data_IF_709506156139
#
_entry.id   IF_709506156139
#
_cell.length_a   1.000
_cell.length_b   1.000
_cell.length_c   1.000
_cell.angle_alpha   90.00
_cell.angle_beta   90.00
_cell.angle_gamma   90.00
#
_symmetry.space_group_name_H-M   'P 1'
#
loop_
_entity.id
_entity.type
_entity.pdbx_description
1 polymer ?
#
# COMPACT_ATOMS: atom_id res chain seq x y z
N UNK A 1 19.35 -1.62 5.80
CA UNK A 1 18.32 -1.51 7.53
C UNK A 1 18.48 -3.25 7.47
N UNK A 2 18.51 -3.37 8.77
CA UNK A 2 18.54 -4.64 9.44
C UNK A 2 17.21 -5.72 9.33
N UNK A 3 16.88 -6.77 8.91
CA UNK A 3 16.32 -7.81 9.09
C UNK A 3 15.38 -7.37 10.09
N UNK A 4 16.18 -6.71 11.24
CA UNK A 4 14.70 -6.45 12.77
C UNK A 4 14.00 -5.07 12.71
N UNK A 5 14.08 -4.43 11.79
CA UNK A 5 13.11 -3.44 12.36
C UNK A 5 11.73 -3.52 12.01
N UNK A 6 11.09 -3.00 13.18
CA UNK A 6 9.94 -3.26 13.19
C UNK A 6 8.93 -3.06 12.15
N UNK A 7 7.93 -3.98 11.67
CA UNK A 7 6.80 -3.29 10.48
C UNK A 7 6.74 -1.98 10.84
N UNK A 8 6.19 -1.55 12.39
CA UNK A 8 5.58 0.00 11.96
C UNK A 8 6.49 0.72 11.98
N UNK A 9 7.95 0.77 12.30
CA UNK A 9 9.20 1.57 12.33
C UNK A 9 9.52 1.44 10.40
N UNK A 10 9.63 0.71 10.16
CA UNK A 10 9.61 0.60 8.27
C UNK A 10 9.03 1.07 7.52
N UNK A 11 7.36 1.38 8.12
CA UNK A 11 6.43 1.38 7.12
C UNK A 11 5.66 2.68 7.57
N UNK A 12 5.59 3.52 8.88
CA UNK A 12 5.33 4.87 9.29
C UNK A 12 6.25 5.76 9.54
N UNK A 13 7.59 5.90 9.63
CA UNK A 13 8.24 6.86 9.75
C UNK A 13 8.48 7.05 8.28
N UNK A 14 8.63 8.59 7.96
CA UNK A 14 8.83 9.29 6.68
C UNK A 14 10.74 9.43 6.63
N UNK A 15 11.09 8.80 5.44
CA UNK A 15 12.35 9.34 4.49
C UNK A 15 12.82 10.87 4.96
N UNK A 16 13.64 11.08 5.52
CA UNK A 16 13.75 12.03 6.29
C UNK A 16 14.05 13.58 4.85
N UNK A 17 14.86 13.17 3.90
CA UNK A 17 15.16 13.75 2.93
C UNK A 17 14.23 14.10 1.26
N UNK A 18 13.01 13.15 1.67
CA UNK A 18 12.03 12.80 0.99
C UNK A 18 10.97 13.57 0.93
N UNK A 19 10.46 14.21 0.02
CA UNK A 19 9.64 15.25 -0.35
C UNK A 19 8.72 14.91 -1.36
N UNK A 20 7.54 15.43 -1.75
CA UNK A 20 6.45 15.07 -2.86
C UNK A 20 6.62 16.15 -4.11
N UNK A 21 7.54 17.19 -3.77
CA UNK A 21 7.89 18.45 -4.74
C UNK A 21 6.40 18.50 -5.23
N UNK A 22 6.74 18.58 -7.14
CA UNK A 22 5.58 18.69 -7.93
C UNK A 22 4.60 17.44 -7.68
N UNK A 23 4.90 15.91 -7.35
CA UNK A 23 4.09 15.08 -7.97
C UNK A 23 2.80 15.12 -6.93
N UNK A 24 2.01 15.07 -8.17
CA UNK A 24 0.07 14.78 -7.82
C UNK A 24 -0.03 14.11 -7.89
N UNK A 25 0.54 12.62 -8.10
CA UNK A 25 -0.46 11.20 -8.90
C UNK A 25 -1.37 10.56 -7.66
N UNK A 26 -0.85 10.65 -6.15
CA UNK A 26 -1.62 10.70 -5.02
C UNK A 26 -3.32 11.39 -5.10
N UNK A 27 -3.08 12.74 -5.35
CA UNK A 27 -3.71 13.58 -5.71
C UNK A 27 -4.99 13.72 -6.20
N UNK A 28 -4.44 12.72 -7.66
CA UNK A 28 -5.23 12.35 -8.93
C UNK A 28 -5.85 11.27 -8.79
N UNK A 29 -5.13 10.06 -8.38
CA UNK A 29 -5.65 8.57 -8.43
C UNK A 29 -6.70 8.20 -7.33
N UNK A 30 -6.01 8.72 -5.99
CA UNK A 30 -6.81 8.28 -5.05
C UNK A 30 -7.71 9.04 -4.61
N UNK A 31 -8.93 8.21 -4.34
CA UNK A 31 -10.27 9.40 -3.54
C UNK A 31 -9.85 10.06 -2.19
N UNK A 32 -10.40 10.81 -2.09
CA UNK A 32 -10.47 11.25 -0.32
C UNK A 32 -11.86 11.31 -0.40
N UNK A 33 -12.56 11.05 0.80
CA UNK A 33 -13.90 11.34 1.78
C UNK A 33 -13.25 11.67 2.95
N UNK A 34 -13.92 12.61 3.46
CA UNK A 34 -13.50 13.45 4.61
C UNK A 34 -14.71 14.59 4.54
N UNK A 35 -15.10 14.99 6.10
CA UNK A 35 -15.93 16.11 5.89
C UNK A 35 -15.63 17.60 4.97
N UNK A 36 -14.33 18.05 4.98
CA UNK A 36 -13.86 18.56 4.18
C UNK A 36 -13.36 18.76 2.90
N UNK A 37 -13.13 17.53 2.58
CA UNK A 37 -12.77 17.54 1.01
C UNK A 37 -13.38 16.07 0.63
N UNK A 38 -13.99 16.17 -0.76
CA UNK A 38 -14.64 14.93 -1.56
C UNK A 38 -14.47 14.70 -2.70
N UNK A 39 -13.23 13.79 -3.04
CA UNK A 39 -12.66 13.89 -4.53
C UNK A 39 -12.73 12.23 -5.14
N UNK A 40 -13.45 11.73 -6.05
CA UNK A 40 -13.48 10.91 -6.90
C UNK A 40 -12.07 10.27 -6.89
N UNK A 41 -12.02 8.98 -7.23
CA UNK A 41 -10.36 7.93 -7.80
C UNK A 41 -10.58 9.05 -9.00
N UNK A 42 -9.09 9.01 -9.57
CA UNK A 42 -8.40 9.22 -10.85
C UNK A 42 -9.13 10.79 -11.09
N UNK A 43 -9.71 12.04 -10.46
CA UNK A 43 -9.66 13.20 -10.68
C UNK A 43 -9.11 14.01 -10.08
N UNK A 44 -8.04 15.08 -10.64
CA UNK A 44 -7.08 15.82 -9.86
C UNK A 44 -7.90 16.72 -8.95
N UNK A 45 -7.53 16.50 -7.42
CA UNK A 45 -7.52 17.52 -6.73
C UNK A 45 -8.08 19.38 -6.90
N UNK A 46 -8.71 19.35 -6.11
CA UNK A 46 -9.35 20.73 -7.10
C UNK A 46 -8.12 21.91 -6.41
N UNK A 47 -7.67 21.68 -5.16
CA UNK A 47 -6.79 22.35 -4.69
C UNK A 47 -5.27 21.92 -5.56
N UNK A 48 -4.85 21.07 -6.36
CA UNK A 48 -3.88 21.00 -6.88
C UNK A 48 -3.55 21.44 -8.24
N UNK A 49 -2.24 22.32 -8.19
CA UNK A 49 -1.78 23.02 -8.94
C UNK A 49 -0.95 22.13 -10.31
N UNK A 50 -0.78 21.81 -11.21
CA UNK A 50 -0.32 20.77 -11.93
C UNK A 50 1.03 21.27 -12.43
N UNK A 51 1.78 20.35 -11.86
CA UNK A 51 3.27 20.92 -11.53
C UNK A 51 3.82 21.65 -10.80
N UNK A 52 2.68 22.00 -9.87
CA UNK A 52 3.44 22.88 -8.89
C UNK A 52 3.11 22.37 -7.22
N UNK A 53 2.01 21.42 -7.44
CA UNK A 53 1.40 20.77 -5.80
C UNK A 53 0.07 21.52 -5.73
N UNK A 54 -0.05 21.03 -4.12
CA UNK A 54 -1.48 21.81 -3.17
C UNK A 54 -1.20 23.38 -3.30
N UNK A 55 -2.01 23.94 -3.30
CA UNK A 55 -2.20 25.64 -3.68
C UNK A 55 -2.43 25.88 -1.82
N UNK A 56 -2.92 24.55 -1.12
CA UNK A 56 -3.42 24.95 -0.25
C UNK A 56 -2.43 24.22 0.88
N UNK A 57 -1.26 23.68 0.91
CA UNK A 57 -0.24 22.72 1.45
C UNK A 57 -0.58 22.61 2.96
N UNK A 58 -0.30 23.80 3.36
CA UNK A 58 -0.10 24.32 4.97
C UNK A 58 -1.80 24.11 5.70
N UNK A 59 -2.61 23.99 4.61
CA UNK A 59 -4.27 23.92 5.20
C UNK A 59 -4.58 22.73 5.16
N UNK A 60 -4.07 21.88 4.01
CA UNK A 60 -4.77 20.80 4.12
C UNK A 60 -5.08 19.94 5.01
N UNK A 61 -6.31 18.61 4.40
CA UNK A 61 -7.26 18.49 5.13
C UNK A 61 -6.22 17.11 5.77
N UNK A 62 -6.59 16.71 7.07
CA UNK A 62 -6.19 15.31 8.01
C UNK A 62 -5.63 14.42 7.24
N UNK A 63 -6.67 13.98 6.27
CA UNK A 63 -5.85 12.48 5.67
C UNK A 63 -5.50 13.10 4.23
N UNK A 64 -4.84 14.19 4.19
CA UNK A 64 -3.31 14.56 2.94
C UNK A 64 -2.42 14.88 3.93
N UNK A 65 -2.50 15.47 5.16
CA UNK A 65 -1.26 15.05 6.19
C UNK A 65 -0.61 14.38 6.80
N UNK A 66 -1.36 12.74 6.86
CA UNK A 66 -1.19 11.64 7.39
C UNK A 66 -0.99 10.54 6.36
N UNK A 67 -1.27 10.64 4.90
CA UNK A 67 -1.21 9.79 4.37
C UNK A 67 -0.14 9.74 3.41
N UNK A 68 0.85 8.97 3.28
CA UNK A 68 1.89 9.08 2.67
C UNK A 68 2.22 7.32 1.87
N UNK A 69 2.51 7.87 0.59
CA UNK A 69 2.90 6.31 -0.30
C UNK A 69 3.86 5.67 0.21
N UNK A 70 4.49 4.63 -0.36
CA UNK A 70 5.77 3.95 0.42
C UNK A 70 6.82 4.29 -0.33
N UNK A 71 7.08 5.22 -1.23
CA UNK A 71 8.03 6.19 -1.70
C UNK A 71 8.41 6.74 -0.89
N UNK A 72 7.63 7.53 0.10
CA UNK A 72 7.64 8.26 1.52
C UNK A 72 8.27 7.75 2.62
N UNK A 73 7.95 6.11 2.69
CA UNK A 73 8.06 5.78 3.90
C UNK A 73 9.08 4.43 4.08
N UNK A 74 9.25 3.96 2.60
CA UNK A 74 10.47 2.69 2.45
C UNK A 74 11.99 3.26 1.90
N UNK A 75 12.48 3.37 2.90
CA UNK A 75 13.91 4.03 2.69
C UNK A 75 15.06 3.05 1.62
N UNK A 76 14.42 1.74 1.37
CA UNK A 76 15.05 0.87 0.75
C UNK A 76 14.65 0.75 -1.12
N UNK A 77 13.26 1.79 -1.19
CA UNK A 77 12.91 2.29 -2.72
C UNK A 77 13.51 3.21 -3.38
N UNK A 78 14.09 2.87 -4.52
CA UNK A 78 14.77 3.95 -5.18
C UNK A 78 14.23 5.23 -5.64
N UNK A 79 15.04 6.49 -5.96
CA UNK A 79 14.33 7.82 -6.25
C UNK A 79 13.29 7.69 -7.54
N UNK A 80 13.84 6.79 -8.40
CA UNK A 80 13.12 6.55 -9.58
C UNK A 80 11.69 5.92 -9.49
N UNK A 81 11.44 5.29 -8.39
CA UNK A 81 10.44 4.85 -7.87
C UNK A 81 8.87 5.88 -7.43
N UNK A 82 9.26 7.02 -6.90
CA UNK A 82 8.72 8.47 -6.89
C UNK A 82 7.51 8.52 -8.06
N UNK A 83 6.52 8.35 -8.01
CA UNK A 83 4.78 7.92 -8.58
C UNK A 83 4.73 8.81 -9.93
N UNK A 84 5.77 10.45 -10.07
CA UNK A 84 5.15 11.13 -11.40
C UNK A 84 6.24 10.43 -12.38
N UNK A 85 7.18 9.72 -12.08
CA UNK A 85 8.43 9.03 -12.49
C UNK A 85 8.30 7.72 -12.77
N UNK A 86 7.68 6.89 -11.95
CA UNK A 86 7.36 5.11 -12.31
C UNK A 86 6.28 4.65 -13.00
N UNK A 87 5.35 5.71 -12.39
CA UNK A 87 3.39 5.39 -13.08
C UNK A 87 3.39 4.27 -12.35
N UNK A 88 3.44 4.21 -10.87
CA UNK A 88 2.92 3.39 -9.96
C UNK A 88 3.43 3.87 -8.49
N UNK A 89 1.76 3.77 -7.82
CA UNK A 89 1.37 4.02 -6.42
C UNK A 89 1.89 2.85 -5.75
N UNK A 90 3.12 2.86 -4.43
CA UNK A 90 3.16 1.36 -3.36
C UNK A 90 2.45 2.43 -2.21
N UNK A 91 1.48 1.18 -1.63
CA UNK A 91 1.09 2.04 -0.56
C UNK A 91 0.63 0.44 0.35
N UNK A 92 1.16 1.34 1.94
CA UNK A 92 0.48 0.39 2.75
C UNK A 92 -0.87 0.42 3.20
N UNK A 93 -1.69 0.24 2.83
CA UNK A 93 -3.28 -0.35 3.39
C UNK A 93 -3.15 -1.29 5.17
N UNK A 94 -4.42 -0.38 5.46
CA UNK A 94 -4.30 -1.12 6.97
C UNK A 94 -6.01 -0.71 6.98
N UNK A 95 -6.74 -2.16 7.40
CA UNK A 95 -8.47 -1.70 7.44
C UNK A 95 -8.93 -2.23 8.63
N UNK A 96 -9.77 -1.32 9.45
CA UNK A 96 -10.46 -1.43 10.72
C UNK A 96 -11.40 -3.03 10.90
N UNK A 97 -12.16 -3.20 9.27
CA UNK A 97 -13.23 -3.95 9.60
C UNK A 97 -12.67 -4.13 7.64
N UNK A 98 -11.73 -5.63 7.94
CA UNK A 98 -11.71 -6.01 6.32
C UNK A 98 -12.70 -7.05 6.29
N UNK A 99 -13.12 -7.11 4.50
CA UNK A 99 -13.76 -8.57 4.43
C UNK A 99 -13.08 -9.57 4.30
N UNK A 100 -11.68 -9.64 3.81
CA UNK A 100 -11.45 -10.94 3.73
C UNK A 100 -9.53 -10.72 4.64
N UNK A 101 -9.29 -12.04 4.68
CA UNK A 101 -8.09 -11.71 5.49
C UNK A 101 -6.64 -11.29 5.02
N UNK A 102 -6.26 -11.41 3.48
CA UNK A 102 -5.36 -10.97 3.14
C UNK A 102 -5.71 -9.15 2.62
N UNK A 103 -6.89 -8.73 3.19
CA UNK A 103 -6.94 -7.09 3.19
C UNK A 103 -6.47 -6.13 4.89
N UNK A 104 -6.93 -7.05 5.83
CA UNK A 104 -6.58 -6.46 7.16
C UNK A 104 -5.31 -5.86 6.77
N UNK A 105 -4.44 -6.19 6.64
CA UNK A 105 -2.83 -4.66 6.69
C UNK A 105 -2.30 -5.30 5.20
N UNK A 106 -2.00 -4.92 4.20
CA UNK A 106 -1.38 -4.77 2.69
C UNK A 106 -0.50 -4.45 1.98
N UNK A 107 -0.02 -4.32 1.34
CA UNK A 107 0.96 -3.65 0.12
C UNK A 107 -0.11 -3.80 -1.10
N UNK A 108 -0.85 -2.54 -1.71
CA UNK A 108 -1.38 -2.38 -2.88
C UNK A 108 -0.03 -1.68 -3.87
N UNK A 109 0.04 -2.33 -4.74
CA UNK A 109 0.83 -1.94 -6.15
C UNK A 109 -0.10 -1.10 -6.91
N UNK A 110 -0.14 0.21 -7.49
CA UNK A 110 -1.43 0.30 -8.06
C UNK A 110 -0.62 1.69 -9.20
N UNK A 111 -0.89 0.76 -10.69
CA UNK A 111 -0.63 1.19 -11.71
C UNK A 111 -1.13 2.42 -12.28
N UNK A 112 -0.54 3.25 -12.75
CA UNK A 112 -0.83 4.55 -13.25
C UNK A 112 -0.86 5.04 -14.40
N UNK A 113 -1.75 4.93 -15.21
CA UNK A 113 -2.33 4.75 -16.81
C UNK A 113 -2.19 3.79 -17.56
N UNK A 114 -1.29 2.53 -17.20
CA UNK A 114 -1.02 1.55 -17.88
C UNK A 114 -0.69 0.34 -16.68
N UNK A 115 -1.13 -1.10 -16.70
CA UNK A 115 -0.87 -1.97 -16.14
C UNK A 115 0.70 -2.38 -16.74
N UNK A 116 1.57 -2.15 -17.98
CA UNK A 116 2.74 -2.31 -18.30
C UNK A 116 3.46 -2.07 -17.55
N UNK A 117 3.22 -0.98 -16.41
CA UNK A 117 4.04 -0.63 -15.65
C UNK A 117 4.56 -1.94 -14.40
N UNK A 118 4.07 -2.69 -14.00
CA UNK A 118 4.34 -4.30 -13.29
C UNK A 118 5.94 -4.77 -14.03
N UNK A 119 6.13 -4.75 -15.61
CA UNK A 119 6.90 -5.19 -16.17
C UNK A 119 8.42 -4.51 -15.96
N UNK A 120 7.88 -3.18 -15.69
CA UNK A 120 9.02 -2.49 -15.87
C UNK A 120 10.29 -3.12 -14.22
N UNK A 121 11.55 -2.66 -14.84
CA UNK A 121 12.67 -3.64 -14.14
C UNK A 121 12.65 -3.43 -12.42
N UNK A 122 12.74 -1.94 -12.32
CA UNK A 122 12.80 -1.30 -10.91
C UNK A 122 11.43 -1.53 -9.99
N UNK A 123 10.54 -1.81 -11.01
CA UNK A 123 9.15 -1.91 -10.51
C UNK A 123 8.89 -3.07 -9.97
N UNK A 124 9.02 -4.23 -10.93
CA UNK A 124 8.91 -5.83 -10.59
C UNK A 124 9.87 -6.26 -9.28
N UNK A 125 11.37 -5.88 -9.85
CA UNK A 125 12.37 -5.68 -8.36
C UNK A 125 11.74 -5.43 -7.20
N UNK A 126 11.23 -4.13 -6.97
CA UNK A 126 10.56 -3.72 -5.96
C UNK A 126 9.45 -4.55 -5.36
N UNK A 127 8.58 -5.08 -6.38
CA UNK A 127 7.03 -5.72 -5.87
C UNK A 127 8.09 -7.27 -5.07
N UNK A 128 9.19 -7.91 -5.85
CA UNK A 128 9.76 -8.83 -5.86
C UNK A 128 10.23 -9.25 -4.11
N UNK A 129 10.89 -7.86 -4.07
CA UNK A 129 11.29 -7.45 -2.84
C UNK A 129 10.10 -8.03 -1.49
N UNK A 130 8.96 -7.26 -1.71
CA UNK A 130 7.50 -7.53 -0.89
C UNK A 130 7.69 -8.54 -0.57
N UNK A 131 7.66 -9.56 -1.95
CA UNK A 131 7.03 -11.20 -1.99
C UNK A 131 8.06 -11.61 -1.62
N UNK A 132 9.25 -11.28 -1.26
CA UNK A 132 10.44 -12.19 -1.09
C UNK A 132 10.76 -11.98 0.74
N UNK A 133 10.06 -10.65 1.31
CA UNK A 133 9.67 -10.48 2.32
C UNK A 133 8.69 -11.72 3.13
N UNK A 134 7.87 -11.47 2.24
CA UNK A 134 6.66 -12.17 2.36
C UNK A 134 6.39 -12.32 3.98
N UNK A 135 6.14 -10.47 4.36
CA UNK A 135 5.20 -10.47 5.60
C UNK A 135 3.78 -9.71 5.22
N UNK A 136 3.73 -9.23 4.77
CA UNK A 136 1.94 -9.14 3.94
C UNK A 136 2.02 -8.92 2.51
N UNK A 137 0.61 -9.90 2.52
CA UNK A 137 -0.27 -9.71 0.97
C UNK A 137 0.31 -8.47 0.60
N UNK A 138 0.82 -8.87 -1.31
CA UNK A 138 1.10 -7.94 -1.70
C UNK A 138 -0.04 -8.24 -3.18
N UNK A 139 -0.64 -7.09 -3.35
CA UNK A 139 -1.99 -6.71 -4.59
C UNK A 139 -1.02 -5.98 -5.87
N UNK A 140 -1.88 -6.14 -7.00
CA UNK A 140 -1.50 -5.49 -8.30
C UNK A 140 -3.14 -4.69 -8.11
N UNK A 141 -3.17 -3.47 -8.75
CA UNK A 141 -4.17 -2.66 -8.47
C UNK A 141 -4.06 -2.05 -9.88
N UNK A 142 -5.30 -1.71 -10.75
CA UNK A 142 -5.60 -0.99 -12.19
C UNK A 142 -6.81 -1.03 -12.86
N UNK A 143 -7.50 0.27 -13.21
CA UNK A 143 -8.45 0.18 -13.61
C UNK A 143 -9.61 -0.37 -12.86
N UNK A 144 -9.65 0.51 -11.55
CA UNK A 144 -10.68 -0.32 -10.70
C UNK A 144 -10.70 -1.47 -9.72
N UNK A 145 -10.01 -2.45 -10.52
CA UNK A 145 -9.83 -3.89 -10.03
C UNK A 145 -8.32 -4.11 -9.21
N UNK A 146 -8.53 -5.04 -8.86
CA UNK A 146 -7.50 -5.67 -7.62
C UNK A 146 -6.81 -7.18 -7.93
N UNK A 147 -5.73 -7.14 -7.87
CA UNK A 147 -5.37 -9.17 -8.23
C UNK A 147 -4.16 -9.60 -6.53
N UNK A 148 -4.45 -10.63 -6.35
CA UNK A 148 -3.66 -10.83 -4.83
C UNK A 148 -2.76 -11.56 -5.91
N UNK A 149 -1.19 -10.87 -5.74
CA UNK A 149 -0.20 -11.66 -6.25
C UNK A 149 0.79 -12.37 -4.94
N UNK A 150 0.86 -11.58 -3.89
CA UNK A 150 1.60 -12.90 -2.87
C UNK A 150 0.59 -12.51 -2.08
N UNK A 151 0.03 -13.90 -1.15
CA UNK A 151 0.53 -14.99 -1.36
C UNK A 151 -0.13 -15.76 -2.11
N UNK A 152 0.56 -16.34 -3.40
CA UNK A 152 0.44 -16.64 -4.73
C UNK A 152 -0.93 -18.19 -4.09
N UNK A 153 -1.71 -18.42 -5.52
CA UNK A 153 -2.88 -18.79 -5.49
C UNK A 153 -2.66 -20.36 -4.57
N UNK A 154 -1.93 -20.99 -4.56
CA UNK A 154 -1.61 -22.39 -3.98
C UNK A 154 -1.39 -22.20 -2.49
N UNK A 155 -0.66 -20.85 -1.92
CA UNK A 155 -0.27 -20.91 -0.49
C UNK A 155 -1.48 -20.15 0.04
N UNK A 156 -2.28 -19.26 -1.42
CA UNK A 156 -3.98 -18.69 -0.10
C UNK A 156 -4.31 -19.65 0.19
N UNK A 157 -4.89 -20.68 -0.96
CA UNK A 157 -5.21 -22.06 -0.42
C UNK A 157 -5.42 -22.54 0.64
N UNK A 158 -3.49 -22.80 0.70
CA UNK A 158 -3.33 -23.48 2.02
C UNK A 158 -4.05 -22.77 3.52
N UNK A 159 -3.54 -21.33 3.37
CA UNK A 159 -3.75 -20.33 4.38
C UNK A 159 -5.38 -20.42 5.04
N UNK A 160 -6.65 -20.39 3.34
CA UNK A 160 -7.49 -20.08 3.99
C UNK A 160 -8.31 -21.44 4.28
N UNK A 161 -7.43 -22.79 3.77
CA UNK A 161 -8.45 -23.95 3.80
C UNK A 161 -7.65 -24.86 4.57
N UNK A 162 -6.72 -24.94 5.74
CA UNK A 162 -6.28 -25.56 6.04
C UNK A 162 -6.05 -27.07 6.15
N UNK A 163 -7.42 -27.37 6.24
CA UNK A 163 -8.29 -28.37 6.88
C UNK A 163 -8.56 -29.35 5.60
N UNK A 164 -8.91 -28.81 4.67
CA UNK A 164 -9.84 -29.06 2.91
C UNK A 164 -8.75 -28.37 1.89
N UNK A 165 -7.52 -28.09 2.05
CA UNK A 165 -6.96 -28.28 0.59
C UNK A 165 -5.84 -29.18 0.17
N UNK A 166 -5.82 -29.17 -0.88
CA UNK A 166 -4.97 -30.62 -1.16
C UNK A 166 -3.48 -30.42 -1.05
N UNK A 167 -2.99 -29.65 -0.96
CA UNK A 167 -2.07 -28.85 -0.69
C UNK A 167 -1.40 -28.77 0.73
N UNK A 168 -1.59 -30.45 1.43
CA UNK A 168 -1.01 -30.40 2.28
C UNK A 168 0.30 -30.13 2.75
N UNK A 169 0.81 -29.88 2.02
CA UNK A 169 2.54 -29.65 2.22
C UNK A 169 2.55 -28.15 2.19
N UNK A 170 2.04 -27.05 1.57
CA UNK A 170 1.75 -25.78 2.18
C UNK A 170 1.29 -25.21 3.26
N UNK A 171 0.65 -26.57 3.94
CA UNK A 171 -0.23 -25.96 4.98
C UNK A 171 0.66 -25.44 6.48
N UNK A 172 1.93 -26.03 6.60
CA UNK A 172 2.53 -25.65 7.54
C UNK A 172 3.25 -23.92 7.19
N UNK A 173 3.41 -23.97 6.52
CA UNK A 173 4.24 -22.39 5.77
C UNK A 173 2.91 -21.82 5.95
N UNK A 174 1.57 -21.89 5.68
CA UNK A 174 0.35 -21.18 5.34
C UNK A 174 0.19 -20.67 7.37
N UNK A 175 0.30 -21.69 8.04
CA UNK A 175 -0.29 -21.45 9.68
C UNK A 175 0.76 -20.89 10.12
N UNK A 176 2.07 -20.72 9.54
CA UNK A 176 3.30 -20.38 10.15
C UNK A 176 3.63 -18.72 9.98
N UNK A 177 2.69 -18.34 8.48
CA UNK A 177 2.65 -17.43 8.08
C UNK A 177 1.43 -16.59 9.05
N UNK A 178 0.27 -16.96 8.81
CA UNK A 178 -0.90 -16.09 9.70
C UNK A 178 -0.90 -16.31 10.80
N UNK A 179 0.08 -16.63 11.06
CA UNK A 179 0.13 -16.52 13.29
C UNK A 179 1.17 -15.57 13.35
N UNK A 180 2.12 -15.46 12.32
CA UNK A 180 2.54 -13.73 12.33
C UNK A 180 2.28 -12.71 11.93
N UNK A 181 1.23 -12.98 10.92
CA UNK A 181 0.61 -11.82 9.85
C UNK A 181 -0.31 -11.16 10.95
N UNK A 182 -1.03 -12.55 11.64
CA UNK A 182 -2.08 -11.85 12.52
C UNK A 182 -2.06 -10.91 13.87
N UNK A 183 -0.81 -11.31 14.21
CA UNK A 183 0.11 -10.19 14.89
C UNK A 183 0.76 -9.23 14.85
N UNK A 184 0.39 -9.10 13.76
CA UNK A 184 0.86 -7.67 12.82
C UNK A 184 -0.11 -6.69 12.96
N UNK A 185 -1.00 -7.35 13.25
CA UNK A 185 -2.80 -6.56 12.64
C UNK A 185 -2.96 -5.27 13.60
N UNK A 186 -3.03 -5.94 15.02
CA UNK A 186 -3.33 -4.63 15.94
C UNK A 186 -2.11 -3.44 15.90
N UNK A 187 -0.82 -3.93 16.10
CA UNK A 187 0.63 -2.69 16.07
C UNK A 187 0.27 -2.34 14.89
N UNK A 188 -0.49 -2.49 13.46
CA UNK A 188 -0.50 -1.99 12.39
C UNK A 188 -1.78 -0.71 12.55
N UNK A 189 -2.90 -1.19 13.29
CA UNK A 189 -3.89 -0.80 12.87
C UNK A 189 -3.57 0.30 14.25
N UNK A 190 -2.99 0.46 15.55
CA UNK A 190 -2.46 1.51 16.09
C UNK A 190 -1.89 3.08 15.81
N UNK A 191 -0.64 1.85 14.84
CA UNK A 191 0.40 3.11 14.16
C UNK A 191 -0.74 3.77 12.96
N UNK A 192 -1.93 3.36 12.25
CA UNK A 192 -2.28 3.63 11.64
C UNK A 192 -3.62 4.33 12.24
N UNK A 193 -4.46 4.27 12.83
CA UNK A 193 -5.48 4.98 14.29
C UNK A 193 -5.14 6.14 14.83
N UNK A 194 -4.06 7.03 14.49
CA UNK A 194 -3.58 8.05 14.69
C UNK A 194 -3.61 9.11 13.85
N UNK A 195 -4.26 8.62 12.98
CA UNK A 195 -4.84 9.36 11.84
C UNK A 195 -6.30 8.90 11.70
N UNK A 196 -7.60 9.88 12.11
CA UNK A 196 -8.76 9.60 11.33
C UNK A 196 -9.08 9.67 9.60
N UNK A 197 -8.77 8.61 8.96
CA UNK A 197 -9.25 8.60 7.33
C UNK A 197 -10.11 7.38 7.49
N UNK A 198 -11.43 7.86 7.05
CA UNK A 198 -12.50 7.18 6.53
C UNK A 198 -11.87 7.35 4.96
N UNK A 199 -11.16 6.06 4.65
CA UNK A 199 -10.33 5.97 3.23
C UNK A 199 -12.18 4.14 3.02
N UNK A 200 -12.89 5.26 2.52
CA UNK A 200 -14.36 3.70 2.70
C UNK A 200 -13.56 3.05 0.94
N UNK A 201 -13.37 2.07 0.98
CA UNK A 201 -13.00 1.24 -0.67
C UNK A 201 -14.97 1.24 -0.73
N UNK A 202 -15.13 1.61 -1.53
CA UNK A 202 -16.67 1.33 -2.65
C UNK A 202 -16.60 0.01 -2.53
#
# INVERSE_FOLDING_TARGET
>A
MSSDTPITEKYFALVPDRQCGECMICCEYLPISCATLKKPAETLCPHCIVNKGCSIYQQRANVCRTWHCLWRRDGAMPDELRPDRSGIIFSLVVHEEPRYLFEDAHITCMAVKTKAVFEAPLVSATIQRYIAEGVLPVWHSFGGGKTLVWPGEELADAILNPATTRLAELVPQGKAWRERYESLIEPLQVANGRFDSLFIPD
#
